data_IF_912364322954
#
_entry.id   IF_912364322954
#
_cell.length_a   1.000
_cell.length_b   1.000
_cell.length_c   1.000
_cell.angle_alpha   90.00
_cell.angle_beta   90.00
_cell.angle_gamma   90.00
#
_symmetry.space_group_name_H-M   'P 1'
#
loop_
_entity.id
_entity.type
_entity.pdbx_description
1 polymer ?
#
# COMPACT_ATOMS: atom_id res chain seq x y z
N UNK A 1 -57.79 30.19 -32.49
CA UNK A 1 -57.06 28.82 -33.26
C UNK A 1 -55.94 28.73 -33.24
N UNK A 2 -54.91 29.78 -32.51
CA UNK A 2 -53.62 29.31 -32.82
C UNK A 2 -52.37 29.41 -31.31
N UNK A 3 -53.39 29.43 -30.23
CA UNK A 3 -53.23 29.02 -28.82
C UNK A 3 -53.32 27.96 -27.93
N UNK A 4 -53.45 26.81 -28.84
CA UNK A 4 -53.93 25.23 -28.13
C UNK A 4 -52.92 24.24 -28.82
N UNK A 5 -52.17 24.42 -29.79
CA UNK A 5 -50.77 23.50 -30.51
C UNK A 5 -49.33 23.95 -29.52
N UNK A 6 -49.31 25.10 -28.67
CA UNK A 6 -48.03 24.81 -27.62
C UNK A 6 -47.94 24.25 -27.07
N UNK A 7 -49.15 24.29 -26.32
CA UNK A 7 -48.86 23.52 -25.11
C UNK A 7 -49.12 21.73 -25.18
N UNK A 8 -49.04 21.13 -26.38
CA UNK A 8 -48.87 19.46 -26.07
C UNK A 8 -47.37 19.43 -26.76
N UNK A 9 -46.67 20.29 -26.85
CA UNK A 9 -45.21 19.81 -27.71
C UNK A 9 -44.28 20.05 -26.52
N UNK A 10 -44.78 20.57 -24.97
CA UNK A 10 -43.83 21.13 -24.34
C UNK A 10 -44.03 19.60 -23.39
N UNK A 11 -45.16 18.97 -23.16
CA UNK A 11 -45.34 17.69 -22.47
C UNK A 11 -44.60 16.81 -23.16
N UNK A 12 -44.36 16.43 -23.91
CA UNK A 12 -43.97 15.30 -25.00
C UNK A 12 -42.36 15.33 -24.98
N UNK A 13 -41.25 16.68 -24.24
CA UNK A 13 -40.25 16.69 -23.77
C UNK A 13 -39.84 16.84 -22.63
N UNK A 14 -41.32 16.42 -21.83
CA UNK A 14 -40.92 16.33 -20.11
C UNK A 14 -40.81 14.83 -19.95
N UNK A 15 -40.90 13.54 -20.69
CA UNK A 15 -41.12 12.48 -20.35
C UNK A 15 -39.69 11.77 -20.95
N UNK A 16 -38.51 12.58 -20.88
CA UNK A 16 -37.11 11.96 -20.98
C UNK A 16 -36.03 12.61 -19.88
N UNK A 17 -36.49 13.18 -19.03
CA UNK A 17 -35.44 13.96 -17.93
C UNK A 17 -35.11 12.74 -16.35
N UNK A 18 -35.98 11.44 -16.61
CA UNK A 18 -35.43 10.50 -15.39
C UNK A 18 -34.31 9.87 -17.03
N UNK A 19 -33.15 11.26 -16.86
CA UNK A 19 -32.13 10.40 -16.70
C UNK A 19 -31.80 8.72 -15.54
N UNK A 20 -31.80 7.92 -16.01
CA UNK A 20 -31.27 7.09 -15.24
C UNK A 20 -30.14 7.90 -14.98
N UNK A 21 -29.53 8.16 -13.93
CA UNK A 21 -28.68 8.31 -13.07
C UNK A 21 -28.21 6.78 -13.17
N UNK A 22 -27.07 6.73 -13.92
CA UNK A 22 -26.48 5.19 -13.39
C UNK A 22 -25.86 5.18 -12.18
N UNK A 23 -26.28 4.54 -11.23
CA UNK A 23 -25.65 4.22 -10.16
C UNK A 23 -24.77 4.47 -10.35
N UNK A 24 -23.74 5.21 -9.89
CA UNK A 24 -21.95 5.11 -9.84
C UNK A 24 -21.68 3.75 -9.75
N UNK A 25 -21.27 3.10 -10.42
CA UNK A 25 -20.45 2.22 -10.22
C UNK A 25 -19.72 2.18 -8.80
N UNK A 26 -20.08 1.03 -7.48
CA UNK A 26 -19.21 1.34 -6.77
C UNK A 26 -17.80 1.33 -6.50
N UNK A 27 -16.89 2.34 -6.02
CA UNK A 27 -15.28 2.27 -6.22
C UNK A 27 -15.01 0.58 -5.23
N UNK A 28 -13.63 0.76 -6.02
CA UNK A 28 -13.14 -0.58 -5.21
C UNK A 28 -12.11 0.44 -4.53
N UNK A 29 -12.77 -0.38 -3.08
CA UNK A 29 -11.29 0.60 -1.94
C UNK A 29 -10.48 -0.32 -1.83
N UNK A 30 -8.85 0.20 -2.38
CA UNK A 30 -7.56 0.17 -1.93
C UNK A 30 -6.75 0.65 -1.00
N UNK A 31 -5.95 -0.25 -0.36
CA UNK A 31 -5.13 1.09 0.18
C UNK A 31 -3.37 0.42 0.08
N UNK A 32 -2.75 1.71 0.14
CA UNK A 32 -1.20 1.57 0.29
C UNK A 32 -0.99 1.63 1.24
N UNK A 33 -0.46 0.46 1.99
CA UNK A 33 -0.23 0.45 3.48
C UNK A 33 1.08 1.22 3.68
N UNK A 34 1.00 2.49 3.58
CA UNK A 34 2.20 3.33 3.97
C UNK A 34 1.49 4.92 3.64
N UNK A 35 1.80 5.75 4.52
CA UNK A 35 1.69 7.19 4.15
C UNK A 35 1.87 7.79 2.49
N UNK A 36 0.72 8.41 2.48
CA UNK A 36 0.60 8.95 1.33
C UNK A 36 0.34 10.61 1.79
N UNK A 37 0.53 11.56 0.16
CA UNK A 37 -0.05 12.95 0.59
C UNK A 37 -1.73 13.03 -0.13
N UNK A 38 -2.78 12.78 0.37
CA UNK A 38 -4.13 12.47 -0.29
C UNK A 38 -4.42 13.90 -1.02
N UNK A 39 -4.14 15.12 -0.76
CA UNK A 39 -3.92 16.28 -1.80
C UNK A 39 -3.47 16.16 -2.76
N UNK A 40 -2.68 15.10 -3.30
CA UNK A 40 -1.82 15.04 -4.80
C UNK A 40 -3.05 14.30 -5.50
N UNK A 41 -3.63 13.65 -5.58
CA UNK A 41 -5.16 13.12 -6.14
C UNK A 41 -6.31 14.02 -6.01
N UNK A 42 -7.45 13.46 -6.88
CA UNK A 42 -9.05 13.91 -7.24
C UNK A 42 -9.03 13.79 -6.02
N UNK A 43 -10.42 14.11 -5.19
CA UNK A 43 -11.07 13.88 -4.27
C UNK A 43 -12.00 12.52 -4.16
N UNK A 44 -12.63 12.39 -5.03
CA UNK A 44 -13.53 11.01 -5.79
C UNK A 44 -12.43 9.94 -5.51
N UNK A 45 -10.86 10.16 -5.38
CA UNK A 45 -10.55 8.89 -5.42
C UNK A 45 -9.82 8.49 -4.26
N UNK A 46 -10.50 9.37 -2.72
CA UNK A 46 -9.77 9.42 -2.04
C UNK A 46 -10.95 9.28 -1.01
N UNK A 47 -10.98 8.27 -0.39
CA UNK A 47 -11.75 7.70 1.08
C UNK A 47 -11.88 9.26 2.12
N UNK A 48 -12.97 9.32 2.62
CA UNK A 48 -13.24 10.36 3.76
C UNK A 48 -14.36 8.85 5.37
N UNK A 49 -13.80 9.25 5.93
CA UNK A 49 -14.43 8.43 7.32
C UNK A 49 -15.88 9.20 7.25
N UNK A 50 -16.60 9.03 6.93
CA UNK A 50 -18.06 9.64 7.28
C UNK A 50 -18.18 9.51 8.86
N UNK A 51 -18.00 8.91 9.32
CA UNK A 51 -18.09 8.96 11.37
C UNK A 51 -17.13 9.79 11.92
N UNK A 52 -16.34 10.83 11.05
CA UNK A 52 -15.05 11.40 11.31
C UNK A 52 -15.68 12.93 11.22
N UNK A 53 -15.26 13.77 11.92
CA UNK A 53 -15.36 15.05 12.04
C UNK A 53 -13.65 15.87 12.92
N UNK A 54 -13.03 16.36 11.56
CA UNK A 54 -11.95 16.73 12.31
C UNK A 54 -12.00 18.07 13.19
N UNK A 55 -11.71 17.66 14.94
CA UNK A 55 -12.19 18.31 15.35
C UNK A 55 -11.48 17.51 16.91
N UNK A 56 -10.23 16.78 16.58
CA UNK A 56 -9.44 16.97 17.69
C UNK A 56 -9.56 15.47 18.42
N UNK A 57 -10.98 15.00 17.91
CA UNK A 57 -11.51 13.49 18.76
C UNK A 57 -11.64 12.49 18.42
N UNK A 58 -12.25 10.88 18.58
CA UNK A 58 -12.15 10.06 17.91
C UNK A 58 -13.39 9.93 17.79
N UNK A 59 -14.52 10.16 17.10
CA UNK A 59 -16.04 10.49 17.33
C UNK A 59 -16.44 9.42 16.72
N UNK A 60 -15.81 8.39 15.93
CA UNK A 60 -16.38 7.16 15.44
C UNK A 60 -15.84 6.02 16.85
N UNK A 61 -15.11 6.41 17.74
CA UNK A 61 -14.88 5.64 18.97
C UNK A 61 -13.97 4.38 18.10
N UNK A 62 -13.25 4.40 17.08
CA UNK A 62 -12.14 2.92 16.67
C UNK A 62 -10.69 3.00 17.30
N UNK A 63 -10.41 4.14 17.95
CA UNK A 63 -9.05 4.10 18.96
C UNK A 63 -8.02 5.33 18.15
N UNK A 64 -8.81 5.97 17.32
CA UNK A 64 -7.92 6.98 16.06
C UNK A 64 -8.55 8.34 16.16
N UNK A 65 -7.96 9.29 16.29
CA UNK A 65 -8.61 10.49 16.46
C UNK A 65 -8.33 11.45 15.10
N UNK A 66 -9.37 12.16 14.86
CA UNK A 66 -9.57 12.17 13.21
C UNK A 66 -8.69 11.70 12.00
N UNK A 67 -9.44 10.12 12.24
CA UNK A 67 -8.80 9.36 11.21
C UNK A 67 -9.71 9.58 9.43
N UNK A 68 -10.10 10.86 9.36
CA UNK A 68 -10.45 11.27 8.19
C UNK A 68 -10.30 11.04 6.98
N UNK A 69 -8.70 10.54 6.44
CA UNK A 69 -8.76 9.74 5.55
C UNK A 69 -7.76 8.48 5.37
N UNK A 70 -7.64 7.78 6.71
CA UNK A 70 -7.36 6.62 7.40
C UNK A 70 -6.37 6.68 8.66
N UNK A 71 -5.91 5.85 9.10
CA UNK A 71 -5.31 5.88 10.16
C UNK A 71 -3.72 5.54 10.45
N UNK A 72 -2.76 5.79 11.09
CA UNK A 72 -1.21 6.09 11.52
C UNK A 72 -0.55 5.06 12.51
N UNK A 73 0.15 4.77 12.35
CA UNK A 73 0.86 4.21 13.48
C UNK A 73 2.25 5.20 13.96
N UNK A 74 2.37 5.37 14.96
CA UNK A 74 3.78 5.84 15.12
C UNK A 74 4.79 5.03 15.27
N UNK A 75 6.24 5.48 15.41
CA UNK A 75 7.31 4.33 15.44
C UNK A 75 7.16 3.20 16.48
N UNK A 76 6.24 3.49 17.90
CA UNK A 76 6.15 2.64 19.15
C UNK A 76 5.18 2.11 18.55
N UNK A 77 4.63 1.59 17.22
CA UNK A 77 3.40 0.78 17.10
C UNK A 77 2.59 1.18 17.44
N UNK A 78 1.97 3.27 17.90
CA UNK A 78 0.97 3.36 18.62
C UNK A 78 0.03 4.30 17.75
N UNK A 79 -1.34 4.00 17.86
CA UNK A 79 -2.35 5.11 17.39
C UNK A 79 -2.02 6.60 16.85
N UNK A 80 -1.84 6.85 16.21
CA UNK A 80 -1.35 8.45 16.28
C UNK A 80 -2.13 9.77 15.18
N UNK A 81 -2.24 10.72 15.50
CA UNK A 81 -2.79 12.13 14.78
C UNK A 81 -2.75 11.71 13.45
N UNK A 82 -0.91 11.25 12.99
CA UNK A 82 -0.83 11.83 12.22
C UNK A 82 -1.20 12.50 10.50
N UNK A 83 -1.89 12.99 10.21
CA UNK A 83 -2.70 13.28 9.04
C UNK A 83 -2.27 13.10 7.78
N UNK A 84 -2.36 12.79 6.66
CA UNK A 84 -2.40 11.90 5.17
C UNK A 84 -2.38 13.39 5.08
N UNK A 85 -1.85 14.60 4.99
CA UNK A 85 -1.38 15.94 4.48
C UNK A 85 -0.33 16.46 5.27
N UNK A 86 1.03 15.95 4.72
CA UNK A 86 2.72 16.53 5.17
C UNK A 86 2.26 17.83 5.32
N UNK A 87 2.51 18.45 6.01
CA UNK A 87 3.00 19.93 6.94
C UNK A 87 3.93 20.05 6.02
N UNK A 88 3.98 21.15 5.35
CA UNK A 88 5.47 21.92 4.43
C UNK A 88 5.80 22.83 5.55
N UNK A 89 7.52 22.34 5.49
CA UNK A 89 8.44 23.07 6.01
C UNK A 89 7.71 24.63 5.89
N UNK A 90 8.66 25.42 6.41
CA UNK A 90 9.09 26.94 6.23
C UNK A 90 9.53 27.48 5.14
N UNK A 91 10.21 26.04 4.40
CA UNK A 91 11.02 26.57 2.90
C UNK A 91 9.95 25.37 1.93
N UNK A 92 9.08 25.27 2.13
CA UNK A 92 8.21 24.84 1.01
C UNK A 92 8.92 23.13 0.56
N UNK A 93 9.32 22.41 1.36
CA UNK A 93 10.41 21.52 0.56
C UNK A 93 9.99 20.33 1.18
N UNK A 94 8.88 19.92 1.56
CA UNK A 94 8.14 18.48 2.63
C UNK A 94 7.59 17.61 1.26
N UNK A 95 7.63 17.62 0.47
CA UNK A 95 7.04 16.17 -0.43
C UNK A 95 8.12 14.95 0.09
N UNK A 96 9.11 15.14 0.91
CA UNK A 96 9.85 14.21 1.25
C UNK A 96 9.60 13.19 1.66
N UNK A 97 8.88 13.04 2.86
CA UNK A 97 8.03 12.46 3.83
C UNK A 97 7.35 11.40 3.02
N UNK A 98 6.14 11.44 2.68
CA UNK A 98 5.55 10.42 2.12
C UNK A 98 5.64 10.45 0.96
N UNK A 99 6.72 10.53 0.42
CA UNK A 99 7.11 10.75 -1.19
C UNK A 99 6.89 8.98 -1.92
N UNK A 100 7.36 8.27 -1.03
CA UNK A 100 7.12 6.60 -1.81
C UNK A 100 5.89 6.17 -1.89
N UNK A 101 5.20 6.52 -0.90
CA UNK A 101 3.79 5.85 -1.14
C UNK A 101 2.73 7.03 -1.86
N UNK A 102 3.24 7.83 -1.83
CA UNK A 102 2.38 9.14 -2.43
C UNK A 102 2.86 8.80 -4.37
N UNK A 103 3.85 8.13 -4.42
CA UNK A 103 4.05 7.45 -5.80
C UNK A 103 3.50 6.06 -6.09
N UNK A 104 3.60 5.28 -5.17
CA UNK A 104 2.70 3.96 -5.19
C UNK A 104 1.70 4.19 -5.22
N UNK A 105 0.66 5.05 -4.87
CA UNK A 105 -0.99 5.76 -5.01
C UNK A 105 -0.91 5.91 -6.18
N UNK A 106 -0.38 7.39 -6.49
CA UNK A 106 -0.31 7.34 -8.15
C UNK A 106 -0.64 6.18 -9.38
N UNK A 107 0.41 5.04 -9.06
CA UNK A 107 0.38 4.40 -10.19
C UNK A 107 -0.98 3.09 -9.85
N UNK A 108 -1.39 3.36 -8.37
CA UNK A 108 -2.27 2.58 -8.65
C UNK A 108 -3.67 3.16 -9.09
N UNK A 109 -3.92 4.65 -9.05
CA UNK A 109 -4.82 5.02 -9.16
C UNK A 109 -5.06 5.39 -11.01
N UNK A 110 -3.61 5.02 -11.90
CA UNK A 110 -3.56 5.87 -13.09
C UNK A 110 -4.80 4.48 -14.04
N UNK A 111 -5.47 5.07 -14.40
CA UNK A 111 -6.42 4.88 -15.44
C UNK A 111 -7.29 3.73 -14.56
N UNK A 112 -7.69 4.18 -13.77
CA UNK A 112 -8.80 2.94 -12.34
C UNK A 112 -9.54 4.60 -11.76
N UNK A 113 -10.14 4.63 -12.08
CA UNK A 113 -11.33 5.80 -12.13
C UNK A 113 -12.40 5.20 -10.91
N UNK A 114 -12.68 3.53 -11.34
CA UNK A 114 -12.93 3.35 -9.80
C UNK A 114 -12.41 2.76 -8.69
N UNK A 115 -11.23 3.43 -8.53
CA UNK A 115 -10.80 2.89 -7.43
C UNK A 115 -10.47 3.85 -6.39
N UNK A 116 -10.75 4.34 -5.41
CA UNK A 116 -10.90 5.04 -3.87
C UNK A 116 -9.78 4.81 -2.82
N UNK A 117 -8.69 5.41 -2.35
CA UNK A 117 -7.29 5.01 -1.45
C UNK A 117 -8.18 5.42 -0.21
N UNK A 118 -7.65 4.35 0.51
CA UNK A 118 -8.11 4.46 1.93
C UNK A 118 -6.50 4.21 2.91
N UNK A 119 -6.18 5.16 3.54
CA UNK A 119 -4.92 5.45 4.22
C UNK A 119 -4.78 4.37 5.51
N UNK A 120 -3.49 3.72 5.41
CA UNK A 120 -3.16 3.32 6.47
C UNK A 120 -1.49 3.37 6.40
N UNK A 121 -0.90 3.91 7.57
CA UNK A 121 0.89 4.26 7.86
C UNK A 121 1.12 3.84 8.69
N UNK A 122 2.18 3.87 8.34
CA UNK A 122 3.80 3.38 9.82
C UNK A 122 4.41 4.54 9.51
N UNK A 123 4.75 5.02 10.95
CA UNK A 123 5.81 6.44 10.84
C UNK A 123 7.49 5.56 10.89
N UNK A 124 7.18 4.50 11.33
CA UNK A 124 8.53 3.83 10.85
C UNK A 124 8.94 3.33 9.41
N UNK A 125 8.77 3.36 8.47
CA UNK A 125 8.45 3.36 7.16
C UNK A 125 8.86 4.66 6.11
N UNK A 126 8.77 6.18 7.22
CA UNK A 126 8.70 7.51 6.23
C UNK A 126 9.66 8.12 7.46
N UNK A 127 9.93 8.31 8.22
CA UNK A 127 10.55 9.07 9.39
C UNK A 127 11.72 8.07 9.92
N UNK A 128 13.14 8.92 9.88
CA UNK A 128 14.16 7.56 10.80
C UNK A 128 14.27 8.63 11.80
N UNK A 129 14.17 8.39 13.26
CA UNK A 129 14.92 9.20 14.30
C UNK A 129 15.99 9.60 14.22
N UNK A 130 16.62 10.85 14.86
CA UNK A 130 18.25 10.60 15.00
C UNK A 130 19.24 9.48 15.32
N UNK A 131 20.37 9.32 14.75
CA UNK A 131 20.97 7.83 14.67
C UNK A 131 21.08 7.48 15.87
N UNK A 132 21.61 7.95 16.99
CA UNK A 132 21.54 7.88 18.27
C UNK A 132 20.15 6.97 18.82
N UNK A 133 18.99 7.94 18.94
CA UNK A 133 17.65 7.40 19.26
C UNK A 133 17.24 6.03 18.66
N UNK A 134 17.77 6.23 17.40
CA UNK A 134 17.59 4.80 16.21
C UNK A 134 17.99 3.47 16.76
N UNK A 135 19.58 4.06 17.23
CA UNK A 135 20.37 3.12 17.71
C UNK A 135 19.80 2.25 18.81
N UNK A 136 19.55 3.24 20.09
CA UNK A 136 18.89 2.33 20.93
C UNK A 136 17.89 1.47 21.39
N UNK A 137 16.68 2.22 20.42
CA UNK A 137 15.44 1.44 20.27
C UNK A 137 15.70 0.18 19.52
N UNK A 138 16.67 -0.03 18.48
CA UNK A 138 16.85 -1.23 17.54
C UNK A 138 17.58 -2.18 18.85
N UNK A 139 18.91 -1.84 19.80
CA UNK A 139 18.95 -2.62 21.02
C UNK A 139 17.95 -2.78 22.03
N UNK A 140 17.06 -1.96 22.13
CA UNK A 140 16.03 -2.22 23.17
C UNK A 140 14.69 -3.44 22.43
N UNK A 141 14.47 -3.08 21.48
CA UNK A 141 13.10 -3.59 21.01
C UNK A 141 14.02 -4.93 20.27
N UNK A 142 14.56 -4.95 18.85
CA UNK A 142 15.33 -5.94 18.27
C UNK A 142 15.99 -6.95 18.61
N UNK A 143 16.88 -6.79 20.04
CA UNK A 143 17.86 -7.27 20.40
C UNK A 143 17.41 -7.74 21.66
N UNK A 144 16.84 -7.32 21.95
CA UNK A 144 16.65 -6.94 23.85
C UNK A 144 15.44 -8.21 24.07
N UNK A 145 14.01 -8.10 23.37
CA UNK A 145 12.95 -8.93 23.57
C UNK A 145 12.36 -8.63 21.55
N UNK A 146 12.77 -9.59 21.38
CA UNK A 146 11.93 -9.92 19.79
C UNK A 146 10.37 -10.28 19.86
N UNK A 147 10.43 -11.10 20.89
CA UNK A 147 8.89 -11.02 21.10
C UNK A 147 7.70 -9.96 21.45
N UNK A 148 8.03 -9.07 22.16
CA UNK A 148 7.81 -8.01 22.76
C UNK A 148 8.19 -6.93 21.24
N UNK A 149 8.83 -6.72 20.51
CA UNK A 149 8.60 -5.99 19.65
C UNK A 149 7.63 -6.53 18.54
N UNK A 150 7.38 -7.60 18.10
CA UNK A 150 6.49 -8.64 17.49
C UNK A 150 5.16 -8.40 17.57
N UNK A 151 4.91 -8.61 18.99
CA UNK A 151 4.14 -8.30 19.86
C UNK A 151 3.34 -6.69 19.71
N UNK A 152 3.83 -5.94 19.46
CA UNK A 152 3.25 -4.51 19.43
C UNK A 152 3.06 -4.83 17.52
N UNK A 153 3.83 -5.01 17.19
CA UNK A 153 3.84 -4.71 15.70
C UNK A 153 2.32 -5.78 14.91
N UNK A 154 2.05 -6.98 15.61
CA UNK A 154 1.47 -7.67 15.51
C UNK A 154 -0.59 -7.23 15.76
N UNK A 155 -0.37 -6.31 16.89
CA UNK A 155 -1.12 -5.88 17.20
C UNK A 155 -1.48 -4.70 16.33
N UNK A 156 -0.63 -3.88 15.71
CA UNK A 156 -0.76 -2.55 15.03
C UNK A 156 -1.50 -3.11 13.10
N UNK A 157 -0.81 -4.77 13.31
CA UNK A 157 -1.13 -5.72 12.14
C UNK A 157 -2.66 -5.79 12.04
N UNK A 158 -2.93 -6.20 12.84
CA UNK A 158 -4.51 -6.43 13.88
C UNK A 158 -5.22 -5.64 12.97
N UNK A 159 -5.09 -4.30 13.86
CA UNK A 159 -5.98 -3.18 14.12
C UNK A 159 -5.82 -2.57 12.37
N UNK A 160 -4.69 -2.62 11.69
CA UNK A 160 -4.71 -2.15 10.20
C UNK A 160 -5.99 -3.18 9.24
N UNK A 161 -5.98 -4.66 9.34
CA UNK A 161 -6.73 -5.07 8.95
C UNK A 161 -8.08 -5.21 9.11
N UNK A 162 -8.65 -4.51 10.75
CA UNK A 162 -9.58 -4.60 11.27
C UNK A 162 -10.16 -3.40 10.57
N UNK A 163 -9.56 -2.12 10.33
CA UNK A 163 -9.93 -0.75 9.66
C UNK A 163 -10.22 -1.40 8.18
N UNK A 164 -8.98 -2.12 7.52
CA UNK A 164 -9.83 -2.32 6.11
C UNK A 164 -11.04 -3.01 6.12
N UNK A 165 -11.39 -3.48 6.91
CA UNK A 165 -12.71 -4.63 6.51
C UNK A 165 -14.21 -4.15 7.51
N UNK A 166 -13.76 -2.78 8.29
CA UNK A 166 -14.61 -1.82 8.46
C UNK A 166 -15.07 -0.90 7.25
N UNK A 167 -13.62 -0.80 6.52
CA UNK A 167 -13.85 0.24 5.46
C UNK A 167 -14.00 -0.41 4.33
N UNK A 168 -14.27 -1.70 4.10
CA UNK A 168 -14.42 -2.48 2.41
C UNK A 168 -12.85 -2.50 1.82
N UNK A 169 -11.55 -2.21 2.10
CA UNK A 169 -10.85 -2.55 1.74
C UNK A 169 -10.56 -3.87 1.27
N UNK A 170 -10.64 -3.96 0.02
CA UNK A 170 -10.06 -5.00 -1.10
C UNK A 170 -8.78 -5.76 -1.25
N UNK A 171 -8.28 -4.89 -1.85
CA UNK A 171 -6.65 -4.70 -2.38
C UNK A 171 -5.90 -3.76 -1.54
N UNK A 172 -4.62 -4.63 -0.84
CA UNK A 172 -3.79 -3.66 -0.10
C UNK A 172 -2.19 -4.11 -0.54
N UNK A 173 -1.93 -3.15 -1.22
CA UNK A 173 -0.46 -2.58 -2.04
C UNK A 173 0.63 -2.73 -0.36
N UNK A 174 1.74 -3.57 -1.01
CA UNK A 174 2.80 -3.57 0.21
C UNK A 174 4.31 -3.95 -0.39
N UNK A 175 4.63 -2.23 -0.54
CA UNK A 175 5.85 -1.73 -0.83
C UNK A 175 7.37 -2.06 0.30
N UNK A 176 6.93 -2.36 1.38
CA UNK A 176 7.88 -2.86 1.90
C UNK A 176 8.40 -3.81 2.57
N UNK A 177 9.31 -4.11 3.43
CA UNK A 177 9.70 -5.77 3.71
C UNK A 177 10.74 -5.73 4.63
N UNK A 178 11.19 -6.67 5.31
CA UNK A 178 12.49 -7.15 5.97
C UNK A 178 13.22 -8.29 5.52
N UNK A 179 14.23 -8.02 5.72
CA UNK A 179 15.04 -9.74 4.96
C UNK A 179 16.76 -9.35 5.76
N UNK A 180 16.76 -10.65 6.12
CA UNK A 180 18.18 -11.33 6.85
C UNK A 180 19.54 -10.58 6.53
N UNK A 181 19.68 -10.24 4.87
CA UNK A 181 21.08 -9.83 4.43
C UNK A 181 20.96 -8.23 4.79
N UNK A 182 19.34 -7.88 5.10
CA UNK A 182 19.75 -6.36 5.50
C UNK A 182 20.06 -6.02 6.40
N UNK A 183 19.30 -7.20 8.10
CA UNK A 183 19.98 -6.98 9.16
C UNK A 183 21.17 -7.52 9.11
N UNK A 184 21.73 -8.41 8.77
CA UNK A 184 23.48 -8.76 8.55
C UNK A 184 24.36 -7.83 8.30
N UNK A 185 23.76 -7.25 7.18
CA UNK A 185 24.79 -6.01 6.64
C UNK A 185 24.57 -4.88 7.74
N UNK A 186 23.55 -4.44 8.14
CA UNK A 186 23.07 -3.51 9.11
C UNK A 186 23.52 -3.46 10.85
N UNK A 187 23.46 -4.59 11.26
CA UNK A 187 24.41 -4.79 12.77
C UNK A 187 25.83 -4.83 12.40
N UNK A 188 26.43 -5.11 11.27
CA UNK A 188 28.03 -4.93 10.80
C UNK A 188 28.01 -3.50 10.72
N UNK A 189 27.39 -2.98 10.44
CA UNK A 189 28.05 -1.23 9.95
C UNK A 189 27.50 -0.78 11.28
N UNK A 190 26.82 -1.24 12.17
CA UNK A 190 26.97 -0.54 13.51
C UNK A 190 27.98 -1.01 14.48
N UNK A 191 28.61 -2.16 14.08
CA UNK A 191 29.82 -2.32 14.60
C UNK A 191 29.26 -3.62 16.15
N UNK A 192 27.76 -3.64 15.78
CA UNK A 192 27.25 -4.90 17.03
C UNK A 192 27.05 -6.13 16.43
N UNK A 193 27.65 -6.50 15.44
CA UNK A 193 27.73 -8.19 14.64
C UNK A 193 28.08 -8.77 15.44
N UNK A 194 27.44 -9.78 16.20
CA UNK A 194 27.95 -11.13 16.66
C UNK A 194 26.47 -12.19 16.01
N UNK A 195 27.48 -13.67 15.97
CA UNK A 195 26.52 -14.63 15.80
C UNK A 195 25.16 -14.62 16.53
N UNK A 196 25.23 -14.52 18.08
CA UNK A 196 24.33 -14.27 18.85
C UNK A 196 23.33 -13.12 18.56
N UNK A 197 24.02 -12.23 18.19
CA UNK A 197 22.89 -10.67 17.98
C UNK A 197 21.78 -10.87 16.42
N UNK A 198 22.76 -11.72 15.74
CA UNK A 198 22.23 -12.14 14.61
C UNK A 198 21.18 -13.25 14.44
N UNK A 199 21.44 -14.47 15.97
CA UNK A 199 20.77 -15.39 15.60
C UNK A 199 18.87 -14.64 16.84
N UNK A 200 19.10 -13.74 17.61
CA UNK A 200 17.74 -12.63 17.72
C UNK A 200 17.42 -12.39 16.54
N UNK A 201 17.98 -11.46 15.91
CA UNK A 201 17.17 -10.98 14.41
C UNK A 201 16.37 -12.03 13.42
N UNK A 202 17.28 -13.12 13.59
CA UNK A 202 17.00 -14.62 12.94
C UNK A 202 15.40 -14.56 13.38
N UNK A 203 15.50 -14.89 15.10
CA UNK A 203 14.18 -14.97 15.83
C UNK A 203 12.91 -14.10 15.64
N UNK A 204 13.45 -12.51 15.41
CA UNK A 204 12.54 -11.48 15.18
C UNK A 204 11.78 -11.90 14.09
N UNK A 205 12.62 -11.95 13.12
CA UNK A 205 12.23 -11.83 11.45
C UNK A 205 11.43 -13.19 11.23
N UNK A 206 11.47 -14.49 12.37
CA UNK A 206 10.33 -15.21 12.51
C UNK A 206 9.24 -15.69 12.56
N UNK A 207 8.78 -14.72 13.91
CA UNK A 207 8.36 -14.04 14.54
C UNK A 207 7.09 -13.15 14.24
N UNK A 208 8.18 -11.99 12.97
CA UNK A 208 7.09 -11.15 12.25
C UNK A 208 6.26 -11.68 11.04
N UNK A 209 7.27 -12.69 10.16
CA UNK A 209 6.67 -13.71 9.54
C UNK A 209 5.30 -14.17 9.69
N UNK A 210 5.04 -15.14 11.15
CA UNK A 210 4.35 -15.27 11.84
C UNK A 210 2.94 -14.50 11.44
N UNK A 211 3.72 -13.42 12.28
CA UNK A 211 2.00 -12.70 12.89
C UNK A 211 1.70 -12.46 11.29
N UNK A 212 2.50 -11.89 10.51
CA UNK A 212 1.66 -11.47 8.89
C UNK A 212 1.44 -12.78 8.07
N UNK A 213 1.83 -13.86 8.54
CA UNK A 213 1.35 -15.01 7.63
C UNK A 213 -0.36 -15.38 8.21
N UNK A 214 -0.01 -15.28 9.62
CA UNK A 214 -1.70 -14.93 10.42
C UNK A 214 -2.26 -14.00 9.94
N UNK A 215 -2.02 -12.70 9.67
CA UNK A 215 -2.49 -12.03 9.56
C UNK A 215 -3.19 -12.07 8.18
N UNK A 216 -2.78 -12.48 7.29
CA UNK A 216 -3.16 -12.49 5.92
C UNK A 216 -4.22 -13.56 5.94
N UNK A 217 -3.79 -15.27 6.41
CA UNK A 217 -4.26 -16.59 6.26
C UNK A 217 -5.70 -15.50 6.82
N UNK A 218 -6.36 -15.56 7.86
CA UNK A 218 -7.18 -15.10 8.56
C UNK A 218 -8.32 -14.12 7.80
N UNK A 219 -7.33 -13.23 6.99
CA UNK A 219 -8.53 -12.68 6.02
C UNK A 219 -8.72 -12.62 4.65
N UNK A 220 -8.67 -13.89 4.59
CA UNK A 220 -9.38 -14.32 2.98
C UNK A 220 -9.85 -13.37 1.66
N UNK A 221 -10.55 -12.00 2.26
CA UNK A 221 -11.17 -11.52 1.68
C UNK A 221 -10.57 -10.23 1.47
N UNK A 222 -9.39 -10.29 1.51
CA UNK A 222 -8.63 -9.21 1.70
C UNK A 222 -6.96 -9.69 0.46
N UNK A 223 -7.30 -8.76 -0.52
CA UNK A 223 -6.11 -9.39 -1.66
C UNK A 223 -4.71 -8.46 -1.38
N UNK A 224 -3.81 -9.10 -0.32
CA UNK A 224 -2.44 -8.54 -0.72
C UNK A 224 -1.68 -8.40 -1.59
N UNK A 225 -1.05 -8.00 -2.12
CA UNK A 225 0.04 -7.61 -3.33
C UNK A 225 0.95 -7.07 -3.05
N UNK A 226 2.29 -7.99 -3.02
CA UNK A 226 4.01 -7.73 -2.21
C UNK A 226 4.55 -7.65 -3.30
N UNK A 227 5.59 -6.07 -2.90
CA UNK A 227 6.87 -6.13 -3.66
C UNK A 227 8.22 -7.23 -3.70
N UNK A 228 8.47 -7.76 -4.50
CA UNK A 228 9.78 -8.87 -4.28
C UNK A 228 10.92 -8.15 -3.48
N UNK A 229 10.85 -6.92 -3.56
CA UNK A 229 12.87 -6.64 -3.32
C UNK A 229 13.57 -6.19 -4.40
N UNK A 230 14.62 -5.64 -3.95
CA UNK A 230 15.35 -4.83 -4.97
C UNK A 230 17.06 -5.49 -4.86
N UNK A 231 17.42 -6.38 -4.60
CA UNK A 231 18.64 -7.03 -4.21
C UNK A 231 19.58 -8.11 -4.82
N UNK A 232 18.50 -8.08 -6.34
CA UNK A 232 18.96 -9.35 -7.37
C UNK A 232 18.77 -10.48 -6.18
N UNK A 233 18.29 -11.40 -5.22
CA UNK A 233 18.41 -12.04 -4.35
C UNK A 233 17.57 -13.12 -4.82
N UNK A 234 17.67 -14.19 -4.06
CA UNK A 234 16.34 -15.32 -4.33
C UNK A 234 15.73 -14.81 -2.65
N UNK A 235 14.37 -14.55 -2.47
CA UNK A 235 13.71 -14.40 -1.65
C UNK A 235 13.61 -15.16 -0.06
N UNK A 236 13.72 -17.01 -0.86
CA UNK A 236 13.71 -17.62 0.24
C UNK A 236 15.20 -17.75 0.89
N UNK A 237 16.10 -17.38 0.14
CA UNK A 237 17.32 -17.49 0.26
C UNK A 237 17.79 -16.25 1.45
N UNK A 238 17.22 -15.58 1.06
CA UNK A 238 17.63 -13.91 1.83
C UNK A 238 16.37 -14.04 2.81
N UNK A 239 15.51 -14.87 3.03
CA UNK A 239 14.25 -14.64 3.80
C UNK A 239 13.44 -13.09 3.79
N UNK A 240 13.30 -12.80 2.56
CA UNK A 240 12.37 -11.72 2.87
C UNK A 240 10.97 -11.95 2.64
N UNK A 241 10.84 -11.15 4.25
CA UNK A 241 9.29 -11.01 4.41
C UNK A 241 8.58 -9.64 4.40
N UNK A 242 6.95 -9.69 3.35
CA UNK A 242 6.10 -11.00 3.15
C UNK A 242 6.73 -11.78 2.36
N UNK A 243 7.63 -11.02 1.12
CA UNK A 243 7.63 -11.70 -0.27
C UNK A 243 7.90 -13.04 0.17
N UNK A 244 8.35 -13.90 1.10
CA UNK A 244 8.11 -15.10 1.37
C UNK A 244 6.78 -16.06 1.15
N UNK A 245 5.66 -15.19 1.90
CA UNK A 245 4.46 -15.56 2.01
C UNK A 245 3.52 -15.76 0.91
N UNK A 246 3.45 -17.14 0.45
CA UNK A 246 2.50 -17.62 -0.20
C UNK A 246 0.93 -18.12 0.07
N UNK A 247 0.24 -17.06 -0.39
CA UNK A 247 -1.27 -17.78 0.43
C UNK A 247 -2.33 -17.51 -0.77
N UNK A 248 -3.34 -17.95 -0.68
CA UNK A 248 -4.33 -17.68 -1.82
C UNK A 248 -4.94 -16.54 -2.24
N UNK A 249 -4.72 -15.69 -1.58
CA UNK A 249 -5.04 -14.34 -0.78
C UNK A 249 -3.70 -13.34 -1.01
N UNK A 250 -2.68 -13.89 -1.33
CA UNK A 250 -1.57 -13.27 -1.75
C UNK A 250 -0.77 -12.72 -2.93
N UNK A 251 -0.59 -12.39 -3.74
CA UNK A 251 0.50 -12.34 -5.06
C UNK A 251 1.85 -11.31 -4.35
N UNK A 252 2.77 -11.90 -4.90
CA UNK A 252 4.61 -11.37 -4.71
C UNK A 252 4.87 -10.77 -6.79
N UNK A 253 5.41 -9.95 -6.24
CA UNK A 253 5.36 -9.05 -7.33
C UNK A 253 7.25 -8.88 -7.69
N UNK A 254 7.72 -9.32 -8.72
CA UNK A 254 8.56 -8.79 -9.16
C UNK A 254 9.17 -7.78 -10.13
N UNK A 255 10.34 -6.94 -10.44
CA UNK A 255 10.58 -5.79 -11.43
C UNK A 255 10.50 -5.72 -13.02
N UNK A 256 10.04 -5.36 -13.74
CA UNK A 256 10.43 -5.22 -15.20
C UNK A 256 11.25 -4.01 -15.65
N UNK A 257 12.37 -4.46 -16.47
CA UNK A 257 13.00 -3.46 -16.93
C UNK A 257 11.81 -2.31 -18.06
N UNK A 258 11.46 -1.57 -17.48
CA UNK A 258 10.91 -0.21 -18.11
C UNK A 258 9.20 -0.77 -18.91
N UNK A 259 9.22 -0.79 -20.57
CA UNK A 259 8.65 -1.27 -21.53
C UNK A 259 9.34 -2.37 -22.19
N UNK A 260 9.96 -3.25 -21.32
CA UNK A 260 9.92 -4.84 -22.06
C UNK A 260 9.99 -5.73 -20.83
N UNK A 261 10.03 -6.98 -21.00
CA UNK A 261 9.30 -8.25 -20.27
C UNK A 261 10.64 -8.87 -19.94
N UNK A 262 11.43 -8.07 -19.39
CA UNK A 262 13.56 -8.36 -19.27
C UNK A 262 13.12 -7.99 -18.09
N UNK A 263 13.25 -9.05 -17.02
CA UNK A 263 13.43 -8.57 -15.34
C UNK A 263 14.29 -7.34 -15.21
N UNK A 264 14.16 -6.73 -14.26
CA UNK A 264 14.87 -5.98 -14.35
C UNK A 264 16.16 -5.91 -12.83
N UNK A 265 17.64 -5.31 -13.30
CA UNK A 265 18.76 -6.20 -13.20
C UNK A 265 18.57 -6.06 -11.21
N UNK A 266 18.09 -5.47 -10.57
CA UNK A 266 17.80 -5.51 -9.30
C UNK A 266 16.78 -6.19 -8.39
N UNK A 267 15.73 -6.59 -9.32
CA UNK A 267 14.37 -6.87 -8.77
C UNK A 267 14.68 -8.24 -8.23
N UNK A 268 14.62 -9.06 -7.08
CA UNK A 268 14.45 -10.20 -6.65
C UNK A 268 13.67 -11.08 -7.47
N UNK A 269 14.02 -12.61 -6.89
CA UNK A 269 13.46 -13.57 -7.72
C UNK A 269 12.80 -14.87 -6.37
N UNK A 270 12.19 -15.92 -7.33
CA UNK A 270 12.16 -16.65 -6.44
C UNK A 270 10.61 -17.53 -6.93
N UNK A 271 10.40 -18.94 -6.18
CA UNK A 271 9.46 -19.49 -6.03
C UNK A 271 8.04 -19.02 -6.23
N UNK A 272 8.04 -17.99 -5.51
CA UNK A 272 7.21 -17.24 -4.82
C UNK A 272 6.67 -16.04 -5.56
N UNK A 273 7.45 -15.46 -6.09
CA UNK A 273 7.54 -14.48 -7.25
C UNK A 273 6.82 -14.47 -8.88
N UNK A 274 5.28 -14.54 -8.87
CA UNK A 274 4.23 -15.30 -8.97
C UNK A 274 4.26 -14.53 -10.47
N UNK A 275 4.42 -12.92 -10.91
CA UNK A 275 4.13 -12.45 -11.53
C UNK A 275 5.81 -11.15 -11.59
N UNK A 276 5.90 -10.54 -12.91
CA UNK A 276 6.55 -9.20 -13.17
C UNK A 276 6.09 -8.22 -13.60
N UNK A 277 6.13 -6.87 -12.63
CA UNK A 277 5.53 -6.12 -13.51
C UNK A 277 6.18 -5.10 -13.61
N UNK A 278 6.25 -3.69 -14.42
CA UNK A 278 7.10 -2.46 -14.70
C UNK A 278 7.37 -2.12 -13.35
N UNK A 279 8.54 -1.86 -13.46
CA UNK A 279 9.48 -1.53 -12.31
C UNK A 279 10.10 -0.11 -12.51
N UNK A 280 10.56 0.19 -13.34
CA UNK A 280 11.75 1.08 -13.86
C UNK A 280 10.90 2.16 -15.10
N UNK A 281 11.30 3.41 -14.58
CA UNK A 281 10.33 4.74 -15.40
C UNK A 281 11.29 5.59 -15.33
N UNK A 282 11.91 6.10 -16.61
CA UNK A 282 12.14 7.06 -16.57
C UNK A 282 11.93 8.97 -16.25
N UNK A 283 10.08 8.29 -16.45
CA UNK A 283 9.62 9.65 -15.95
C UNK A 283 8.33 8.76 -15.26
N UNK A 284 7.87 9.26 -14.07
CA UNK A 284 6.61 8.35 -13.49
C UNK A 284 5.96 9.91 -13.21
N UNK A 285 5.11 10.00 -13.40
CA UNK A 285 4.22 10.88 -13.46
C UNK A 285 3.07 10.38 -12.22
N UNK A 286 3.41 11.56 -11.10
CA UNK A 286 2.80 10.82 -9.81
C UNK A 286 1.31 11.13 -9.24
N UNK A 287 1.11 12.77 -10.06
CA UNK A 287 -0.17 13.11 -10.03
C UNK A 287 -0.09 14.87 -10.99
N UNK A 288 -0.46 15.12 -11.15
CA UNK A 288 -0.44 16.63 -12.27
C UNK A 288 0.41 17.25 -12.33
N UNK A 289 0.82 17.47 -10.74
CA UNK A 289 1.75 18.47 -10.29
C UNK A 289 3.10 17.54 -10.20
N UNK A 290 3.24 16.57 -10.06
CA UNK A 290 4.72 15.41 -9.56
C UNK A 290 5.17 15.02 -10.80
N UNK A 291 6.31 14.92 -11.31
CA UNK A 291 6.65 13.89 -11.73
C UNK A 291 7.86 13.29 -11.27
N UNK A 292 7.84 12.25 -10.99
CA UNK A 292 9.70 11.37 -10.76
C UNK A 292 10.17 11.31 -11.78
N UNK A 293 11.56 11.40 -11.63
CA UNK A 293 12.77 10.94 -12.59
C UNK A 293 13.15 9.99 -12.46
N UNK A 294 13.69 9.26 -13.04
CA UNK A 294 14.71 7.89 -12.65
C UNK A 294 13.72 7.04 -11.58
N UNK A 295 12.42 6.55 -11.77
CA UNK A 295 11.68 6.22 -10.42
C UNK A 295 12.32 4.54 -11.00
N UNK A 296 12.80 3.70 -10.08
CA UNK A 296 12.85 2.06 -10.07
C UNK A 296 12.77 1.45 -8.58
N UNK A 297 12.08 0.46 -9.06
CA UNK A 297 12.47 -0.59 -7.83
C UNK A 297 10.88 -1.42 -7.88
N UNK A 298 11.01 -2.59 -6.97
CA UNK A 298 9.90 -3.34 -7.32
C UNK A 298 8.28 -2.74 -6.45
N UNK A 299 8.80 -1.90 -5.41
CA UNK A 299 7.88 -0.83 -4.94
C UNK A 299 6.62 -0.51 -5.80
N UNK A 300 7.68 0.17 -7.27
CA UNK A 300 6.63 0.60 -8.44
C UNK A 300 5.46 -0.40 -9.33
N UNK A 301 6.60 -1.69 -9.09
CA UNK A 301 5.93 -3.13 -9.86
C UNK A 301 4.91 -3.15 -9.13
N UNK A 302 4.24 -3.60 -7.42
CA UNK A 302 3.66 -4.21 -6.74
C UNK A 302 2.35 -3.20 -7.10
N UNK A 303 1.88 -1.89 -7.09
CA UNK A 303 1.23 -1.00 -7.77
C UNK A 303 0.14 -0.64 -8.91
N UNK A 304 1.16 -1.78 -10.03
CA UNK A 304 0.93 -1.87 -11.34
C UNK A 304 -0.25 -3.56 -11.30
N UNK A 305 0.43 -4.27 -10.28
CA UNK A 305 -0.49 -5.11 -10.16
C UNK A 305 -1.61 -5.17 -9.17
N UNK A 306 -0.93 -3.98 -7.98
CA UNK A 306 -2.34 -3.95 -7.06
C UNK A 306 -3.34 -3.23 -8.09
N UNK A 307 -3.18 -1.88 -9.19
CA UNK A 307 -3.95 -1.44 -9.99
C UNK A 307 -4.86 -2.30 -10.81
N UNK A 308 -4.13 -3.20 -11.42
CA UNK A 308 -4.81 -4.55 -12.58
C UNK A 308 -5.78 -5.53 -11.59
N UNK A 309 -5.58 -5.73 -10.56
CA UNK A 309 -6.78 -6.37 -9.14
C UNK A 309 -7.66 -5.79 -9.06
N UNK A 310 -7.56 -4.67 -8.41
CA UNK A 310 -8.51 -3.53 -8.48
C UNK A 310 -9.69 -3.53 -9.51
N UNK A 311 -8.85 -3.14 -11.12
CA UNK A 311 -9.98 -3.06 -11.71
C UNK A 311 -10.72 -4.24 -12.50
N UNK A 312 -10.17 -5.44 -12.19
CA UNK A 312 -10.62 -6.83 -12.80
C UNK A 312 -11.56 -7.62 -11.71
N UNK A 313 -11.81 -6.73 -10.05
CA UNK A 313 -12.58 -6.53 -9.26
C UNK A 313 -13.79 -6.17 -9.72
N UNK A 314 -13.46 -4.75 -10.22
CA UNK A 314 -14.44 -4.12 -10.88
C UNK A 314 -15.23 -4.66 -11.78
N UNK A 315 -14.82 -5.25 -12.26
CA UNK A 315 -15.42 -5.62 -13.61
C UNK A 315 -16.14 -7.39 -13.05
N UNK A 316 -15.86 -8.16 -11.74
CA UNK A 316 -16.83 -9.11 -11.32
C UNK A 316 -15.75 -10.14 -11.16
N UNK A 317 -14.76 -10.33 -11.11
CA UNK A 317 -13.51 -11.40 -10.80
C UNK A 317 -13.42 -11.54 -9.28
N UNK A 318 -13.71 -12.51 -9.27
CA UNK A 318 -13.01 -13.08 -7.41
C UNK A 318 -11.36 -13.06 -8.09
N UNK A 319 -10.82 -13.16 -6.90
CA UNK A 319 -8.93 -13.34 -6.49
C UNK A 319 -8.54 -14.80 -7.13
N UNK A 320 -9.21 -15.66 -6.56
CA UNK A 320 -9.02 -16.68 -7.40
C UNK A 320 -8.60 -16.89 -8.97
N UNK A 321 -9.71 -16.25 -9.03
CA UNK A 321 -9.74 -15.89 -10.96
C UNK A 321 -8.57 -15.04 -11.62
N UNK A 322 -8.14 -13.69 -10.74
CA UNK A 322 -7.38 -12.89 -10.75
C UNK A 322 -5.77 -13.44 -10.56
N UNK A 323 -5.66 -14.11 -9.50
CA UNK A 323 -4.35 -14.60 -9.70
C UNK A 323 -4.00 -15.84 -10.42
N UNK A 324 -4.96 -16.67 -10.59
CA UNK A 324 -4.82 -17.05 -12.01
C UNK A 324 -4.69 -16.11 -12.96
N UNK A 325 -4.91 -15.51 -13.47
CA UNK A 325 -4.51 -15.28 -14.43
C UNK A 325 -3.40 -14.43 -14.59
N UNK A 326 -2.94 -13.42 -13.42
CA UNK A 326 -1.27 -12.65 -12.98
C UNK A 326 -0.66 -14.05 -13.01
N UNK A 327 -1.03 -15.31 -12.82
CA UNK A 327 0.31 -16.30 -13.08
C UNK A 327 0.22 -16.64 -14.69
N UNK A 328 -1.00 -16.59 -15.55
CA UNK A 328 -0.70 -17.20 -16.62
C UNK A 328 0.23 -16.12 -17.72
N UNK A 329 -0.31 -14.90 -17.48
CA UNK A 329 0.28 -13.45 -17.72
C UNK A 329 2.12 -13.50 -17.99
N UNK A 330 2.30 -13.82 -16.38
CA UNK A 330 3.63 -13.99 -16.13
C UNK A 330 4.09 -12.58 -15.79
N UNK A 331 3.94 -11.53 -16.95
CA UNK A 331 5.08 -10.40 -17.44
C UNK A 331 3.41 -9.41 -17.47
N UNK A 332 3.24 -8.14 -16.62
CA UNK A 332 1.99 -6.66 -17.27
C UNK A 332 3.42 -5.31 -16.99
N UNK A 333 3.24 -4.69 -18.10
CA UNK A 333 3.86 -4.06 -18.68
C UNK A 333 2.73 -2.78 -18.60
N UNK A 334 3.24 -1.26 -18.22
CA UNK A 334 3.01 -0.53 -17.62
C UNK A 334 3.32 0.31 -19.16
N UNK A 335 2.48 1.01 -19.58
CA UNK A 335 3.21 2.31 -20.61
C UNK A 335 3.63 3.47 -19.54
#
# INVERSE_FOLDING_TARGET
>A
MLKAFFSIILSLFLVSADAQKSKAKPKIRVSVWEFFDVRTFPDENIFINPREIPNGKDDDKNGFVDDVYGIGFDYQEQPTLHEYTPIYDSAGKTLSRYFHGTAVAGIVLRNNPDVELVGVGFLKYVDRPKEAEWLENIKKRLLGSPEADVALLDKAFRTSVAYFKAHNVKVVNISWGARTDFFKKFLTELGIYSEENFEKMKKWMKLFHDSLYKVFKENPDIFFVIGAGNENSDIDAIFSVPAVIDLPNTIVVGGLDKTSTQKASFSNYGKNVKVYATAVYDQLQVSPMHVLPNAEGTSFAAPVVTAYVARELANGKNFKQIKNELIAKKHIVSK
#
